data_IF_882691727232
#
_entry.id   IF_882691727232
#
_cell.length_a   1.000
_cell.length_b   1.000
_cell.length_c   1.000
_cell.angle_alpha   90.00
_cell.angle_beta   90.00
_cell.angle_gamma   90.00
#
_symmetry.space_group_name_H-M   'P 1'
#
loop_
_entity.id
_entity.type
_entity.pdbx_description
1 polymer ?
#
# COMPACT_ATOMS: atom_id res chain seq x y z
N UNK A 1 -67.38 24.30 5.11
CA UNK A 1 -66.43 24.82 5.65
C UNK A 1 -66.10 23.35 6.22
N UNK A 2 -65.90 22.18 5.98
CA UNK A 2 -65.52 20.74 6.48
C UNK A 2 -64.62 20.13 5.67
N UNK A 3 -63.84 21.07 4.70
CA UNK A 3 -62.79 20.22 3.68
C UNK A 3 -61.25 20.99 4.10
N UNK A 4 -61.33 22.03 4.59
CA UNK A 4 -60.05 22.33 5.01
C UNK A 4 -59.20 22.63 6.17
N UNK A 5 -60.15 21.62 6.98
CA UNK A 5 -59.79 20.79 8.18
C UNK A 5 -59.17 19.51 8.20
N UNK A 6 -59.47 18.89 7.44
CA UNK A 6 -59.16 17.42 6.92
C UNK A 6 -57.57 17.55 6.10
N UNK A 7 -57.90 18.15 4.91
CA UNK A 7 -56.24 18.80 4.74
C UNK A 7 -55.21 18.90 5.70
N UNK A 8 -55.51 19.63 6.86
CA UNK A 8 -54.59 20.12 7.21
C UNK A 8 -54.20 19.27 8.22
N UNK A 9 -55.13 18.45 8.75
CA UNK A 9 -54.80 17.09 9.89
C UNK A 9 -54.04 16.17 8.70
N UNK A 10 -54.15 15.49 7.39
CA UNK A 10 -53.36 15.12 6.42
C UNK A 10 -52.12 15.83 6.24
N UNK A 11 -51.99 16.22 6.29
CA UNK A 11 -50.88 17.54 6.55
C UNK A 11 -49.87 17.01 7.72
N UNK A 12 -50.45 17.46 8.41
CA UNK A 12 -49.66 17.71 9.74
C UNK A 12 -48.91 15.69 10.35
N UNK A 13 -50.00 14.99 9.97
CA UNK A 13 -49.69 13.28 10.05
C UNK A 13 -48.53 13.16 9.18
N UNK A 14 -48.54 13.57 8.31
CA UNK A 14 -47.23 13.15 7.10
C UNK A 14 -46.26 13.99 7.30
N UNK A 15 -46.03 15.22 8.03
CA UNK A 15 -45.05 15.74 8.49
C UNK A 15 -44.04 15.27 10.00
N UNK A 16 -45.19 14.54 10.58
CA UNK A 16 -44.99 13.68 11.91
C UNK A 16 -44.19 12.48 11.49
N UNK A 17 -44.27 12.20 10.41
CA UNK A 17 -44.07 10.37 10.29
C UNK A 17 -42.51 10.69 9.63
N UNK A 18 -42.17 12.22 9.02
CA UNK A 18 -41.45 12.35 8.18
C UNK A 18 -40.27 12.74 9.21
N UNK A 19 -40.79 13.63 10.43
CA UNK A 19 -40.00 14.02 11.37
C UNK A 19 -39.48 12.80 12.10
N UNK A 20 -40.08 11.78 12.60
CA UNK A 20 -40.11 10.10 12.90
C UNK A 20 -38.76 9.54 12.57
N UNK A 21 -39.07 9.65 11.13
CA UNK A 21 -38.01 8.86 10.28
C UNK A 21 -36.80 9.24 9.89
N UNK A 22 -36.67 11.03 9.91
CA UNK A 22 -35.43 11.68 10.55
C UNK A 22 -34.50 11.20 11.84
N UNK A 23 -35.29 11.02 12.52
CA UNK A 23 -34.84 11.03 14.16
C UNK A 23 -34.32 9.55 14.25
N UNK A 24 -34.90 8.66 13.63
CA UNK A 24 -34.73 7.34 13.76
C UNK A 24 -33.11 7.21 13.11
N UNK A 25 -32.92 7.84 11.35
CA UNK A 25 -31.92 7.45 11.03
C UNK A 25 -31.13 8.27 11.46
N UNK A 26 -31.03 9.53 12.08
CA UNK A 26 -29.87 10.33 13.15
C UNK A 26 -29.25 9.42 14.27
N UNK A 27 -30.52 8.74 14.88
CA UNK A 27 -29.83 8.02 15.61
C UNK A 27 -28.97 6.88 15.73
N UNK A 28 -29.65 5.88 14.07
CA UNK A 28 -28.81 4.93 13.84
C UNK A 28 -27.52 5.49 14.13
N UNK A 29 -26.97 6.44 12.97
CA UNK A 29 -25.89 6.90 12.10
C UNK A 29 -24.87 7.31 13.44
N UNK A 30 -25.51 7.58 14.84
CA UNK A 30 -24.53 8.26 15.81
C UNK A 30 -24.36 6.72 16.72
N UNK A 31 -25.16 5.90 16.70
CA UNK A 31 -25.08 4.82 17.27
C UNK A 31 -23.59 3.52 16.30
N UNK A 32 -23.77 3.43 14.84
CA UNK A 32 -22.74 3.27 13.72
C UNK A 32 -21.30 4.07 14.31
N UNK A 33 -21.56 5.01 14.28
CA UNK A 33 -19.85 5.88 14.72
C UNK A 33 -19.32 5.43 15.93
N UNK A 34 -20.46 5.52 17.02
CA UNK A 34 -19.63 5.26 18.35
C UNK A 34 -19.08 3.94 18.73
N UNK A 35 -19.61 2.97 17.44
CA UNK A 35 -19.14 1.53 17.27
C UNK A 35 -17.97 1.71 16.34
N UNK A 36 -17.86 2.09 15.82
CA UNK A 36 -16.73 2.35 14.55
C UNK A 36 -15.52 2.64 15.43
N UNK A 37 -15.63 4.03 16.26
CA UNK A 37 -14.65 4.74 17.25
C UNK A 37 -14.17 3.71 18.02
N UNK A 38 -14.90 2.68 19.13
CA UNK A 38 -14.65 1.91 19.71
C UNK A 38 -14.02 0.69 19.24
N UNK A 39 -13.81 0.47 17.85
CA UNK A 39 -13.36 -0.84 17.57
C UNK A 39 -11.89 -0.46 16.51
N UNK A 40 -11.69 0.83 16.35
CA UNK A 40 -10.56 1.78 15.82
C UNK A 40 -9.62 1.65 16.88
N UNK A 41 -9.80 2.22 18.61
CA UNK A 41 -9.62 2.25 19.09
C UNK A 41 -8.93 1.27 20.30
N UNK A 42 -9.70 -0.26 20.19
CA UNK A 42 -8.80 -1.52 20.50
C UNK A 42 -7.82 -2.09 19.67
N UNK A 43 -8.07 -1.78 18.39
CA UNK A 43 -6.75 -2.52 17.33
C UNK A 43 -5.81 -1.19 17.47
N UNK A 44 -5.88 -0.53 18.31
CA UNK A 44 -4.51 0.81 17.54
C UNK A 44 -3.69 0.52 19.51
N UNK A 45 -4.72 -0.16 20.45
CA UNK A 45 -3.67 -0.32 21.56
C UNK A 45 -3.21 -1.84 21.64
N UNK A 46 -3.07 -2.70 20.35
CA UNK A 46 -2.21 -4.29 20.19
C UNK A 46 -0.75 -3.88 19.78
N UNK A 47 -0.68 -2.64 19.19
CA UNK A 47 0.33 -2.41 18.75
C UNK A 47 1.24 -1.77 18.96
N UNK A 48 1.92 -1.67 20.04
CA UNK A 48 2.56 -1.08 21.36
C UNK A 48 4.11 -1.46 20.38
N UNK A 49 5.12 -0.15 20.44
CA UNK A 49 6.54 -0.58 20.46
C UNK A 49 7.56 -1.36 20.39
N UNK A 50 7.10 -1.61 22.24
CA UNK A 50 8.01 -2.62 23.14
C UNK A 50 8.07 -3.87 22.73
N UNK A 51 7.99 -4.41 21.82
CA UNK A 51 8.26 -5.72 21.88
C UNK A 51 9.48 -5.89 20.25
N UNK A 52 9.53 -5.43 19.46
CA UNK A 52 10.40 -5.70 18.36
C UNK A 52 12.12 -5.53 18.85
N UNK A 53 12.71 -6.22 18.74
CA UNK A 53 13.86 -6.85 18.97
C UNK A 53 15.13 -6.07 17.56
N UNK A 54 16.08 -5.62 17.77
CA UNK A 54 17.15 -5.35 16.62
C UNK A 54 17.15 -6.22 15.72
N UNK A 55 17.47 -5.96 14.53
CA UNK A 55 17.89 -6.94 13.70
C UNK A 55 18.60 -7.81 13.91
N UNK A 56 18.75 -8.98 13.61
CA UNK A 56 19.62 -10.31 13.94
C UNK A 56 21.51 -10.08 13.24
N UNK A 57 21.62 -9.22 12.54
CA UNK A 57 22.81 -9.05 12.22
C UNK A 57 23.81 -7.15 12.42
N UNK A 58 23.00 -6.86 13.43
CA UNK A 58 23.09 -5.71 13.84
C UNK A 58 23.39 -4.38 13.22
N UNK A 59 23.11 -4.68 11.61
CA UNK A 59 23.15 -3.81 10.48
C UNK A 59 22.08 -2.36 10.86
N UNK A 60 20.66 -2.84 10.46
CA UNK A 60 19.57 -2.39 10.56
C UNK A 60 18.52 -2.18 12.07
N UNK A 61 18.87 -0.97 12.02
CA UNK A 61 17.51 -0.23 13.30
C UNK A 61 16.38 -0.26 12.58
N UNK A 62 15.39 -0.86 13.75
CA UNK A 62 13.81 -0.98 13.57
C UNK A 62 13.07 0.72 13.95
N UNK A 63 12.89 0.78 13.34
CA UNK A 63 11.76 2.54 13.75
C UNK A 63 10.47 2.69 13.65
N UNK A 64 10.15 2.60 14.66
CA UNK A 64 8.41 3.10 14.71
C UNK A 64 8.16 3.65 13.42
N UNK A 65 6.90 3.26 12.68
CA UNK A 65 6.51 3.09 11.94
C UNK A 65 5.97 5.26 11.40
N UNK A 66 5.53 5.63 12.73
CA UNK A 66 5.17 6.64 12.26
C UNK A 66 6.19 7.55 12.59
N UNK A 67 7.07 7.74 13.17
CA UNK A 67 8.43 8.22 13.15
C UNK A 67 9.47 8.18 12.11
N UNK A 68 8.68 7.42 11.07
CA UNK A 68 9.84 7.08 10.18
C UNK A 68 10.22 8.29 9.19
N UNK A 69 11.35 8.60 8.89
CA UNK A 69 12.06 9.62 8.14
C UNK A 69 11.25 10.08 7.19
N UNK A 70 10.40 10.70 6.87
CA UNK A 70 9.99 10.84 5.49
C UNK A 70 10.46 10.63 3.92
N UNK A 71 10.49 9.47 3.09
CA UNK A 71 10.57 9.10 2.20
C UNK A 71 9.52 10.13 1.34
N UNK A 72 10.06 11.26 0.61
CA UNK A 72 9.39 12.19 -0.39
C UNK A 72 9.27 11.09 -1.61
N UNK A 73 7.78 10.34 -1.79
CA UNK A 73 7.04 9.87 -2.77
C UNK A 73 7.19 10.72 -3.94
N UNK A 74 7.17 11.96 -3.76
CA UNK A 74 7.33 12.66 -5.38
C UNK A 74 8.66 12.47 -6.07
N UNK A 75 10.35 12.19 -4.80
CA UNK A 75 11.29 12.59 -5.53
C UNK A 75 11.74 10.83 -5.65
N UNK A 76 11.30 10.15 -4.39
CA UNK A 76 11.87 8.66 -4.81
C UNK A 76 10.88 8.05 -6.19
N UNK A 77 9.57 8.26 -6.19
CA UNK A 77 8.56 7.43 -7.05
C UNK A 77 9.49 7.76 -8.83
N UNK A 78 9.08 9.17 -8.65
CA UNK A 78 9.93 9.66 -9.95
C UNK A 78 11.07 9.64 -10.09
N UNK A 79 12.10 9.92 -9.31
CA UNK A 79 13.42 10.22 -9.47
C UNK A 79 14.33 9.31 -9.58
N UNK A 80 14.77 9.24 -8.49
CA UNK A 80 15.59 7.98 -8.23
C UNK A 80 14.87 6.15 -8.47
N UNK A 81 13.91 6.19 -8.00
CA UNK A 81 13.23 4.79 -7.92
C UNK A 81 13.23 4.54 -6.57
N UNK A 82 12.89 3.23 -6.69
CA UNK A 82 12.61 2.53 -5.34
C UNK A 82 12.93 0.72 -6.09
N UNK A 83 13.37 0.31 -5.05
CA UNK A 83 13.59 -1.42 -5.27
C UNK A 83 12.47 -1.98 -4.83
N UNK A 84 11.54 -3.23 -5.31
CA UNK A 84 9.90 -3.72 -4.89
C UNK A 84 11.00 -5.44 -4.54
N UNK A 85 10.47 -5.70 -3.88
CA UNK A 85 11.10 -7.26 -3.67
C UNK A 85 9.96 -8.51 -3.25
N UNK A 86 9.73 -9.40 -3.81
CA UNK A 86 8.29 -10.43 -2.97
C UNK A 86 9.30 -11.75 -3.47
N UNK A 87 8.42 -12.94 -2.69
CA UNK A 87 8.83 -14.45 -1.96
C UNK A 87 9.44 -14.47 -1.20
N UNK A 88 9.91 -15.44 -1.29
CA UNK A 88 10.48 -16.08 0.46
C UNK A 88 11.67 -16.70 -0.19
N UNK A 89 12.53 -17.50 1.22
CA UNK A 89 13.82 -17.93 0.83
C UNK A 89 14.14 -19.22 0.05
N UNK A 90 12.76 -19.43 -0.38
CA UNK A 90 13.44 -20.64 -1.80
C UNK A 90 13.41 -19.57 -2.59
N UNK A 91 12.65 -18.90 -3.53
CA UNK A 91 12.82 -17.72 -4.70
C UNK A 91 11.99 -16.67 -4.13
N UNK A 92 12.49 -15.87 -4.50
CA UNK A 92 12.63 -14.51 -4.50
C UNK A 92 12.87 -13.54 -6.39
N UNK A 93 12.17 -12.33 -6.44
CA UNK A 93 12.52 -11.68 -6.97
C UNK A 93 12.48 -10.38 -6.81
N UNK A 94 13.35 -9.11 -7.10
CA UNK A 94 13.47 -7.82 -7.27
C UNK A 94 13.03 -7.02 -8.37
N UNK A 95 12.34 -5.99 -8.32
CA UNK A 95 12.49 -4.96 -9.61
C UNK A 95 12.49 -3.59 -9.04
N UNK A 96 13.18 -2.46 -9.88
CA UNK A 96 12.96 -1.10 -9.76
C UNK A 96 11.45 -0.76 -10.12
N UNK A 97 11.10 -0.15 -9.02
CA UNK A 97 9.64 0.57 -9.20
C UNK A 97 9.77 2.39 -9.32
N UNK A 98 9.03 3.12 -10.39
CA UNK A 98 8.97 4.53 -10.07
C UNK A 98 7.82 5.01 -10.20
N UNK A 99 6.32 4.23 -9.62
CA UNK A 99 5.17 4.60 -9.49
C UNK A 99 4.59 4.41 -7.83
N UNK A 100 3.96 4.70 -7.23
CA UNK A 100 3.25 4.43 -6.02
C UNK A 100 3.16 5.86 -5.39
N UNK A 101 2.79 5.38 -4.06
CA UNK A 101 2.42 6.34 -3.03
C UNK A 101 2.49 5.70 -2.07
N UNK A 102 2.91 7.01 -1.19
CA UNK A 102 2.81 6.46 0.52
C UNK A 102 1.93 7.26 1.82
N UNK A 103 1.13 7.30 2.17
CA UNK A 103 -0.07 7.76 3.23
C UNK A 103 -0.61 6.60 4.21
N UNK A 104 -1.70 7.66 4.33
CA UNK A 104 -2.92 6.40 5.01
C UNK A 104 -4.28 5.85 4.26
N UNK A 105 -4.39 4.62 4.88
CA UNK A 105 -5.82 4.08 4.49
C UNK A 105 -6.48 3.15 5.20
N UNK A 106 -7.31 2.69 5.94
CA UNK A 106 -8.33 2.61 6.49
C UNK A 106 -7.51 2.12 7.96
N UNK A 107 -6.87 3.67 8.29
CA UNK A 107 -6.41 4.07 9.37
C UNK A 107 -5.17 2.89 9.89
N UNK A 108 -4.64 2.59 8.67
CA UNK A 108 -3.05 2.13 8.28
C UNK A 108 -2.17 2.70 7.35
N UNK A 109 -0.09 3.24 8.05
CA UNK A 109 0.58 3.20 7.19
C UNK A 109 0.67 2.36 5.82
N UNK A 110 0.53 2.90 4.45
CA UNK A 110 0.45 2.24 3.39
C UNK A 110 1.22 2.50 2.36
N UNK A 111 1.76 1.63 1.85
CA UNK A 111 2.70 1.70 0.74
C UNK A 111 1.85 1.04 -0.58
N UNK A 112 1.55 2.11 -1.59
CA UNK A 112 0.76 1.41 -2.74
C UNK A 112 2.20 1.60 -3.95
N UNK A 113 2.12 0.35 -4.43
CA UNK A 113 2.96 -0.22 -5.98
C UNK A 113 2.11 -0.52 -6.99
N UNK A 114 2.62 -0.24 -8.45
CA UNK A 114 2.37 -0.40 -9.34
C UNK A 114 3.37 -1.62 -9.99
N UNK A 115 2.84 -2.82 -10.37
CA UNK A 115 3.40 -3.80 -10.93
C UNK A 115 3.34 -4.32 -12.52
N UNK A 116 3.57 -3.57 -13.55
CA UNK A 116 3.40 -4.32 -15.07
C UNK A 116 2.67 -5.63 -15.16
N UNK A 117 1.82 -6.02 -15.95
CA UNK A 117 1.30 -7.50 -15.81
C UNK A 117 2.40 -8.30 -16.36
N UNK A 118 3.39 -8.07 -17.18
CA UNK A 118 4.45 -9.12 -17.95
C UNK A 118 5.90 -8.94 -17.00
N UNK A 119 5.62 -8.03 -15.97
CA UNK A 119 7.08 -8.01 -15.08
C UNK A 119 7.43 -9.59 -13.89
N UNK A 120 7.98 -10.15 -14.15
CA UNK A 120 8.58 -10.90 -13.06
C UNK A 120 8.20 -11.32 -11.57
N UNK A 121 8.49 -9.76 -11.22
CA UNK A 121 8.11 -9.67 -10.08
C UNK A 121 6.65 -9.73 -9.70
N UNK A 122 6.08 -10.15 -10.52
CA UNK A 122 4.95 -9.80 -10.30
C UNK A 122 4.25 -11.36 -10.05
N UNK A 123 4.88 -12.29 -10.32
CA UNK A 123 4.92 -13.82 -10.16
C UNK A 123 4.58 -14.08 -8.47
N UNK A 124 5.33 -13.04 -7.86
CA UNK A 124 6.35 -12.95 -6.83
C UNK A 124 5.31 -12.63 -5.92
N UNK A 125 4.45 -10.95 -6.46
CA UNK A 125 3.63 -10.34 -5.42
C UNK A 125 2.02 -10.85 -6.14
N UNK A 126 1.66 -11.94 -6.82
CA UNK A 126 0.27 -12.08 -6.50
C UNK A 126 0.55 -13.46 -5.53
N UNK A 127 1.85 -14.27 -5.16
CA UNK A 127 2.11 -15.22 -4.24
C UNK A 127 1.91 -14.95 -2.77
N UNK A 128 2.77 -13.87 -2.99
CA UNK A 128 3.33 -13.58 -1.65
C UNK A 128 1.98 -12.41 -0.35
N UNK A 129 2.21 -12.95 0.72
CA UNK A 129 1.29 -12.41 1.68
C UNK A 129 2.42 -10.82 2.19
N UNK A 130 3.90 -10.88 1.78
CA UNK A 130 4.46 -9.71 2.25
C UNK A 130 5.33 -9.07 1.30
N UNK A 131 5.56 -7.83 0.91
CA UNK A 131 6.72 -7.26 -0.11
C UNK A 131 7.54 -6.64 1.00
N UNK A 132 8.76 -6.47 -0.20
CA UNK A 132 9.75 -5.18 0.61
C UNK A 132 9.45 -3.99 -0.09
N UNK A 133 9.99 -2.66 0.17
CA UNK A 133 10.00 -1.61 -1.27
C UNK A 133 11.54 -1.22 0.15
N UNK A 134 12.82 -0.54 -0.83
CA UNK A 134 13.52 -0.37 -0.06
C UNK A 134 14.29 0.90 -0.76
N UNK A 135 14.88 1.85 -0.36
CA UNK A 135 15.71 3.01 -0.85
C UNK A 135 16.81 2.94 -0.57
N UNK A 136 17.78 3.27 -1.32
CA UNK A 136 19.41 3.58 -1.82
C UNK A 136 19.89 4.87 -1.54
N UNK A 137 20.91 5.56 -0.97
CA UNK A 137 21.34 6.66 -0.83
C UNK A 137 21.99 7.03 -2.29
N UNK A 138 22.99 5.87 -2.15
CA UNK A 138 24.01 5.73 -3.72
C UNK A 138 23.62 4.43 -4.67
N UNK A 139 22.21 3.94 -4.82
CA UNK A 139 21.86 3.22 -5.70
C UNK A 139 21.52 3.45 -7.22
N UNK A 140 21.43 4.18 -7.54
CA UNK A 140 21.64 4.49 -9.48
C UNK A 140 21.87 3.35 -10.30
N UNK A 141 23.26 2.64 -10.04
CA UNK A 141 23.61 1.58 -10.50
C UNK A 141 22.67 0.28 -10.28
N UNK A 142 22.72 0.04 -9.07
CA UNK A 142 21.68 -0.95 -8.56
C UNK A 142 19.83 -0.97 -9.16
N UNK A 143 19.52 0.14 -8.80
CA UNK A 143 18.40 0.37 -9.48
C UNK A 143 17.97 0.26 -10.72
N UNK A 144 18.66 0.90 -12.06
CA UNK A 144 19.12 0.76 -13.36
C UNK A 144 19.22 -0.61 -13.52
N UNK A 145 20.50 -1.80 -13.19
CA UNK A 145 20.52 -3.04 -13.55
C UNK A 145 19.04 -3.64 -13.40
N UNK A 146 18.46 -3.35 -11.66
CA UNK A 146 17.07 -4.53 -11.38
C UNK A 146 16.17 -4.01 -12.36
N UNK A 147 15.80 -2.98 -12.77
CA UNK A 147 14.37 -2.25 -13.80
C UNK A 147 14.97 -2.38 -15.15
N UNK A 148 15.99 -3.20 -15.36
CA UNK A 148 16.31 -2.93 -16.99
C UNK A 148 16.33 -4.88 -17.40
N UNK A 149 17.10 -5.58 -16.56
CA UNK A 149 17.13 -7.50 -16.43
C UNK A 149 15.86 -7.61 -16.07
N UNK A 150 15.75 -8.49 -16.38
CA UNK A 150 14.32 -9.88 -15.89
C UNK A 150 14.92 -10.70 -15.30
N UNK A 151 14.72 -11.21 -13.74
CA UNK A 151 15.00 -12.26 -12.96
C UNK A 151 14.59 -13.51 -13.29
N UNK A 152 13.64 -13.57 -14.92
CA UNK A 152 13.54 -15.12 -15.82
C UNK A 152 15.37 -15.17 -16.13
N UNK A 153 16.32 -14.52 -16.32
CA UNK A 153 17.35 -14.63 -17.21
C UNK A 153 18.62 -14.97 -16.09
N UNK A 154 18.40 -14.79 -14.78
CA UNK A 154 19.48 -15.30 -14.12
C UNK A 154 18.97 -14.46 -12.92
N UNK A 155 19.73 -14.68 -11.42
CA UNK A 155 19.99 -13.86 -10.20
C UNK A 155 20.57 -12.79 -10.61
N UNK A 156 19.89 -11.80 -10.35
CA UNK A 156 20.29 -10.61 -10.55
C UNK A 156 20.82 -9.83 -9.04
N UNK A 157 20.37 -10.06 -7.85
CA UNK A 157 21.25 -9.69 -7.33
C UNK A 157 22.56 -10.46 -6.81
N UNK A 158 22.74 -11.72 -7.53
CA UNK A 158 24.27 -12.26 -7.29
C UNK A 158 24.68 -11.54 -8.31
N UNK A 159 24.18 -11.41 -9.42
CA UNK A 159 24.83 -10.47 -10.73
C UNK A 159 25.25 -9.06 -10.83
N UNK A 160 25.23 -8.66 -9.37
CA UNK A 160 25.38 -7.42 -8.93
C UNK A 160 26.18 -7.43 -7.30
N UNK A 161 26.35 -8.58 -6.61
CA UNK A 161 27.41 -9.07 -5.19
C UNK A 161 26.06 -8.41 -4.34
N UNK A 162 24.38 -8.26 -4.39
CA UNK A 162 23.98 -7.72 -2.94
C UNK A 162 23.80 -9.00 -2.32
N UNK A 163 23.70 -8.78 -0.76
CA UNK A 163 23.70 -9.85 -0.26
C UNK A 163 22.14 -9.64 0.44
N UNK A 164 20.90 -10.89 0.23
CA UNK A 164 19.97 -10.77 0.40
C UNK A 164 19.68 -11.14 1.87
N UNK A 165 18.99 -10.23 2.69
CA UNK A 165 18.50 -10.61 3.66
C UNK A 165 16.99 -10.99 3.45
N UNK A 166 16.54 -11.56 4.68
CA UNK A 166 14.76 -11.50 4.94
C UNK A 166 14.61 -11.52 6.38
N UNK A 167 13.67 -10.79 6.49
CA UNK A 167 12.50 -10.42 7.39
C UNK A 167 11.99 -11.84 8.20
N UNK A 168 11.35 -11.45 9.15
CA UNK A 168 11.20 -12.92 10.34
C UNK A 168 9.96 -13.02 9.39
N UNK A 169 9.03 -12.45 8.37
CA UNK A 169 8.06 -13.21 8.08
C UNK A 169 9.05 -13.36 6.60
N UNK A 170 9.76 -14.05 6.29
CA UNK A 170 10.75 -14.34 4.76
C UNK A 170 10.51 -13.65 4.13
N UNK A 171 10.26 -12.15 4.02
CA UNK A 171 10.28 -11.25 3.38
C UNK A 171 11.48 -10.68 2.18
N UNK A 172 11.77 -11.54 1.56
CA UNK A 172 13.50 -10.53 1.14
C UNK A 172 13.37 -9.04 1.06
N UNK A 173 15.27 -8.60 1.66
CA UNK A 173 15.83 -7.65 1.25
C UNK A 173 17.04 -7.59 1.02
N UNK A 174 17.72 -6.36 0.91
CA UNK A 174 19.11 -6.83 0.68
C UNK A 174 19.66 -5.05 1.47
N UNK A 175 21.30 -5.93 2.06
CA UNK A 175 22.02 -5.44 2.96
C UNK A 175 22.92 -3.86 2.74
N UNK A 176 22.38 -3.45 1.33
CA UNK A 176 23.18 -2.26 0.85
C UNK A 176 21.68 -1.47 1.02
N UNK A 177 20.31 -2.01 1.08
CA UNK A 177 19.73 -0.91 1.24
C UNK A 177 20.13 0.02 2.45
N UNK A 178 19.61 1.15 2.56
CA UNK A 178 19.32 2.25 3.93
C UNK A 178 17.89 2.59 4.57
N UNK A 179 17.36 2.16 3.44
CA UNK A 179 15.44 1.99 4.19
C UNK A 179 15.22 0.77 3.65
N UNK A 180 14.34 -0.20 4.10
CA UNK A 180 13.41 -1.31 3.72
C UNK A 180 12.17 -0.90 4.91
N UNK A 181 11.21 -1.01 3.93
CA UNK A 181 9.82 -0.80 4.33
C UNK A 181 9.08 -2.56 4.34
N UNK A 182 8.55 -3.39 5.38
CA UNK A 182 8.04 -4.18 4.68
C UNK A 182 6.80 -4.53 5.20
N UNK A 183 6.22 -4.25 4.06
CA UNK A 183 4.61 -4.46 3.63
C UNK A 183 3.58 -5.67 3.95
N UNK A 184 2.43 -5.33 4.43
CA UNK A 184 1.69 -6.86 4.28
C UNK A 184 0.74 -6.36 3.15
N UNK A 185 0.79 -7.19 2.44
CA UNK A 185 -0.32 -7.00 1.41
C UNK A 185 -2.32 -7.11 2.01
N UNK A 186 -2.50 -5.90 1.43
CA UNK A 186 -3.89 -5.75 1.82
C UNK A 186 -5.07 -5.83 0.81
N UNK A 187 -4.39 -5.26 -0.36
CA UNK A 187 -5.52 -4.91 -1.48
C UNK A 187 -4.18 -5.11 -2.72
N UNK A 188 -4.94 -6.01 -3.65
CA UNK A 188 -4.60 -6.07 -4.91
C UNK A 188 -5.52 -6.01 -6.48
N UNK A 189 -5.25 -4.77 -7.16
CA UNK A 189 -6.39 -4.67 -8.20
C UNK A 189 -5.61 -4.81 -9.66
N UNK A 190 -6.04 -5.21 -10.62
CA UNK A 190 -5.46 -4.68 -12.03
C UNK A 190 -6.10 -3.28 -12.42
N UNK A 191 -5.26 -2.28 -12.64
CA UNK A 191 -6.19 -1.10 -13.25
C UNK A 191 -6.83 -1.12 -14.62
N UNK A 192 -8.25 -0.91 -14.25
CA UNK A 192 -9.09 -0.71 -15.53
C UNK A 192 -8.98 0.49 -16.30
N UNK A 193 -8.94 -0.04 -17.31
CA UNK A 193 -8.76 1.35 -18.50
C UNK A 193 -10.24 1.45 -18.97
N UNK A 194 -11.26 1.13 -18.59
CA UNK A 194 -13.09 1.68 -18.93
C UNK A 194 -12.82 3.25 -17.75
N UNK A 195 -11.94 2.66 -16.36
CA UNK A 195 -12.20 3.76 -15.34
C UNK A 195 -11.16 4.95 -15.57
N UNK A 196 -10.48 5.01 -16.49
CA UNK A 196 -9.48 6.74 -16.81
C UNK A 196 -10.30 7.56 -17.53
N UNK A 197 -9.88 9.04 -16.64
CA UNK A 197 -11.16 9.75 -16.83
C UNK A 197 -10.38 10.98 -17.68
N UNK A 198 -9.08 10.78 -17.89
CA UNK A 198 -8.29 11.79 -18.98
C UNK A 198 -7.70 10.95 -19.69
N UNK A 199 -6.75 11.50 -20.72
CA UNK A 199 -6.36 11.04 -21.83
C UNK A 199 -4.78 10.47 -21.54
N UNK A 200 -4.32 11.48 -20.23
CA UNK A 200 -3.00 11.16 -20.04
C UNK A 200 -2.56 9.52 -19.74
N UNK A 201 -3.52 8.94 -18.63
CA UNK A 201 -3.16 7.11 -19.15
C UNK A 201 -3.69 6.43 -20.34
N UNK A 202 -4.87 7.30 -20.63
CA UNK A 202 -4.69 6.71 -21.94
C UNK A 202 -3.48 6.42 -23.27
N UNK A 203 -3.33 7.71 -22.89
CA UNK A 203 -1.68 7.55 -24.06
C UNK A 203 -0.88 6.81 -24.28
N UNK A 204 -0.52 6.87 -22.43
CA UNK A 204 0.49 6.61 -21.79
C UNK A 204 0.43 4.59 -21.95
N UNK A 205 -0.81 3.99 -21.88
CA UNK A 205 -0.49 2.71 -21.91
C UNK A 205 -1.01 2.68 -23.91
N UNK A 206 -1.35 3.14 -24.39
CA UNK A 206 -1.40 3.48 -25.90
C UNK A 206 0.18 3.20 -26.31
N UNK A 207 1.34 3.88 -26.30
CA UNK A 207 2.18 4.12 -26.34
C UNK A 207 3.07 2.93 -25.65
N UNK A 208 2.85 2.24 -24.70
CA UNK A 208 3.37 1.00 -23.76
C UNK A 208 3.10 -0.19 -24.99
N UNK A 209 2.04 -0.11 -25.76
CA UNK A 209 1.96 -1.52 -26.52
C UNK A 209 1.44 -2.86 -25.87
N UNK A 210 2.59 -3.65 -25.79
CA UNK A 210 2.29 -5.14 -25.04
C UNK A 210 2.69 -5.48 -23.71
N UNK A 211 2.80 -4.48 -23.24
CA UNK A 211 3.41 -4.44 -21.91
C UNK A 211 2.08 -4.34 -20.89
N UNK A 212 0.87 -4.37 -21.28
CA UNK A 212 -0.24 -4.70 -20.25
C UNK A 212 -0.44 -3.32 -19.47
N UNK A 213 -1.39 -3.76 -18.52
CA UNK A 213 -1.75 -2.60 -17.70
C UNK A 213 -1.01 -3.10 -16.55
N UNK A 214 -0.75 -2.05 -15.37
CA UNK A 214 -0.16 -2.36 -14.29
C UNK A 214 -1.19 -2.64 -13.01
N UNK A 215 -0.81 -3.49 -12.03
CA UNK A 215 -1.45 -4.12 -11.22
C UNK A 215 -1.41 -2.90 -9.90
N UNK A 216 -2.43 -2.68 -8.96
CA UNK A 216 -2.13 -2.18 -8.03
C UNK A 216 -1.94 -2.47 -7.16
N UNK A 217 -1.01 -2.69 -6.13
CA UNK A 217 -0.97 -3.25 -4.74
C UNK A 217 -0.63 -2.34 -3.80
N UNK A 218 -1.59 -2.79 -2.76
CA UNK A 218 -1.85 -1.87 -1.44
C UNK A 218 -0.92 -2.72 -0.34
N UNK A 219 -0.12 -2.36 0.53
CA UNK A 219 0.21 -2.84 1.71
C UNK A 219 0.81 -2.08 3.20
N UNK A 220 0.24 -2.75 4.24
CA UNK A 220 0.88 -1.89 5.44
C UNK A 220 1.92 -2.04 5.97
N UNK A 221 2.40 -0.93 6.03
CA UNK A 221 4.03 -0.91 6.60
C UNK A 221 4.01 -1.89 7.82
N UNK A 222 4.18 -2.48 7.58
CA UNK A 222 4.10 -3.61 9.28
C UNK A 222 5.51 -3.21 10.06
N UNK A 223 6.56 -3.03 9.19
CA UNK A 223 7.85 -2.79 9.44
C UNK A 223 8.67 -1.98 8.50
N UNK A 224 9.91 -1.21 9.99
CA UNK A 224 10.44 -0.01 8.79
C UNK A 224 11.73 -0.38 9.47
N UNK A 225 12.78 -0.66 8.75
CA UNK A 225 14.35 -0.82 8.94
C UNK A 225 15.29 0.61 8.59
N UNK A 226 16.29 0.96 9.11
CA UNK A 226 17.07 2.42 8.59
C UNK A 226 18.41 1.40 9.19
N UNK A 227 19.23 1.36 8.15
CA UNK A 227 20.69 1.31 8.28
C UNK A 227 21.59 1.78 9.22
N UNK A 228 22.47 1.25 9.83
CA UNK A 228 23.24 2.21 10.43
C UNK A 228 24.30 2.55 10.17
#
# INVERSE_FOLDING_TARGET
MKTSNLLNIVLAAALLVVCVRMAVAAGSDNARRAAGQSADTEVMAADSPEARSAHPDGTFKELPVNEYPALNPFTYFRGKGLLLAAGNREKSNAMTIGWGAMGTLWSRSTVTVYVAEKRYTKEFMDRSPYFTVMAFAEGDSILRYMGHHSGRDGDKAAALGLHTLYTDNGTPYYAEADIVLECRLLYAAPLDSAAFKDDVPREHYAKRGKAGLHTMYIGEVVRALRKE
#
